data_IF_643362108727
#
_entry.id   IF_643362108727
#
_cell.length_a   1.000
_cell.length_b   1.000
_cell.length_c   1.000
_cell.angle_alpha   90.00
_cell.angle_beta   90.00
_cell.angle_gamma   90.00
#
_symmetry.space_group_name_H-M   'P 1'
#
loop_
_entity.id
_entity.type
_entity.pdbx_description
1 polymer ?
#
# COMPACT_ATOMS: atom_id res chain seq x y z
N UNK A 1 21.23 -14.87 20.98
CA UNK A 1 21.85 -14.47 20.93
C UNK A 1 20.99 -13.03 20.15
N UNK A 2 21.53 -11.73 20.19
CA UNK A 2 20.63 -10.87 19.70
C UNK A 2 20.11 -10.89 18.19
N UNK A 3 18.82 -10.78 17.52
CA UNK A 3 18.71 -11.11 15.95
C UNK A 3 19.97 -10.21 15.39
N UNK A 4 20.05 -10.45 14.18
CA UNK A 4 21.09 -10.17 13.41
C UNK A 4 20.23 -9.21 12.17
N UNK A 5 20.37 -8.30 11.34
CA UNK A 5 19.49 -7.74 10.53
C UNK A 5 20.87 -7.34 9.85
N UNK A 6 20.77 -7.65 9.02
CA UNK A 6 21.60 -6.84 7.48
C UNK A 6 20.95 -7.15 6.30
N UNK A 7 21.41 -6.17 5.15
CA UNK A 7 20.65 -6.13 3.88
C UNK A 7 21.80 -7.58 2.67
N UNK A 8 20.67 -8.71 2.22
CA UNK A 8 21.50 -9.72 1.64
C UNK A 8 21.59 -9.18 -0.28
N UNK A 9 21.57 -10.74 -0.70
CA UNK A 9 21.30 -10.22 -1.98
C UNK A 9 19.93 -10.28 -2.70
N UNK A 10 19.17 -10.34 -1.70
CA UNK A 10 17.32 -10.35 -2.19
C UNK A 10 17.02 -8.86 -1.64
N UNK A 11 17.44 -8.88 -0.87
CA UNK A 11 16.51 -7.89 -0.07
C UNK A 11 17.38 -7.86 1.40
N UNK A 12 16.08 -7.90 2.93
CA UNK A 12 16.33 -7.50 4.09
C UNK A 12 16.58 -8.88 4.82
N UNK A 13 17.81 -9.34 5.40
CA UNK A 13 17.68 -10.46 5.75
C UNK A 13 18.12 -10.74 7.52
N UNK A 14 17.03 -11.29 8.04
CA UNK A 14 17.49 -11.80 9.82
C UNK A 14 17.60 -13.37 9.72
N UNK A 15 19.30 -13.03 11.03
CA UNK A 15 19.34 -14.09 11.39
C UNK A 15 18.73 -14.05 12.72
N UNK A 16 17.83 -15.47 13.49
CA UNK A 16 17.88 -15.16 15.20
C UNK A 16 17.65 -16.98 15.28
N UNK A 17 18.12 -17.63 16.57
CA UNK A 17 18.42 -18.91 16.93
C UNK A 17 19.01 -19.87 16.00
N UNK A 18 19.81 -19.37 14.77
CA UNK A 18 20.01 -20.39 13.89
C UNK A 18 19.20 -20.35 12.50
N UNK A 19 17.96 -19.77 12.48
CA UNK A 19 16.82 -19.57 11.90
C UNK A 19 17.34 -18.58 10.73
N UNK A 20 17.25 -18.55 9.27
CA UNK A 20 17.40 -17.86 8.51
C UNK A 20 16.29 -16.96 7.60
N UNK A 21 15.64 -15.81 8.03
CA UNK A 21 14.52 -15.73 7.42
C UNK A 21 14.89 -14.72 6.72
N UNK A 22 14.05 -14.86 4.96
CA UNK A 22 14.08 -13.34 4.23
C UNK A 22 12.95 -12.96 3.96
N UNK A 23 13.00 -11.09 4.29
CA UNK A 23 11.80 -10.61 4.47
C UNK A 23 11.46 -10.03 3.02
N UNK A 24 10.60 -10.16 2.64
CA UNK A 24 10.26 -9.47 1.13
C UNK A 24 10.96 -9.78 0.14
N UNK A 25 11.76 -10.99 -0.23
CA UNK A 25 12.93 -10.86 -1.42
C UNK A 25 12.24 -10.39 -2.47
N UNK A 26 13.18 -9.67 -3.32
CA UNK A 26 12.79 -9.08 -4.49
C UNK A 26 13.05 -10.24 -5.68
N UNK A 27 13.53 -11.09 -5.41
CA UNK A 27 13.80 -12.23 -6.01
C UNK A 27 14.48 -13.80 -4.83
N UNK A 28 13.65 -15.27 -5.41
CA UNK A 28 13.62 -15.86 -4.06
C UNK A 28 15.29 -16.37 -3.75
N UNK A 29 15.47 -16.50 -2.88
CA UNK A 29 17.01 -16.84 -2.29
C UNK A 29 16.75 -18.51 -1.07
N UNK A 30 17.84 -19.18 -1.49
CA UNK A 30 17.88 -20.45 0.08
C UNK A 30 17.93 -19.24 1.07
N UNK A 31 16.93 -20.02 2.04
CA UNK A 31 17.12 -19.62 3.33
C UNK A 31 16.00 -20.96 4.17
N UNK A 32 16.31 -20.52 6.00
CA UNK A 32 14.84 -21.71 6.23
C UNK A 32 13.34 -20.99 6.11
N UNK A 33 13.59 -19.44 5.74
CA UNK A 33 11.64 -19.14 5.64
C UNK A 33 12.10 -17.98 5.06
N UNK A 34 11.09 -18.02 4.01
CA UNK A 34 10.64 -16.81 3.04
C UNK A 34 9.39 -15.79 3.90
N UNK A 35 9.04 -14.64 4.05
CA UNK A 35 7.82 -14.08 4.58
C UNK A 35 7.80 -12.82 3.19
N UNK A 36 6.28 -13.20 3.03
CA UNK A 36 5.37 -12.10 2.07
C UNK A 36 4.74 -11.40 2.61
N UNK A 37 5.11 -9.91 3.33
CA UNK A 37 3.93 -9.31 4.05
C UNK A 37 2.53 -8.98 3.43
N UNK A 38 2.81 -8.59 2.33
CA UNK A 38 1.71 -8.29 1.61
C UNK A 38 2.02 -8.45 -0.49
N UNK A 39 0.40 -8.12 -1.03
CA UNK A 39 0.02 -8.58 -1.99
C UNK A 39 0.62 -7.09 -3.11
N UNK A 40 1.35 -6.04 -2.70
CA UNK A 40 2.02 -5.35 -3.48
C UNK A 40 2.90 -5.47 -4.60
N UNK A 41 3.44 -5.14 -5.29
CA UNK A 41 4.52 -5.79 -6.41
C UNK A 41 5.93 -5.68 -6.33
N UNK A 42 6.29 -4.84 -5.43
CA UNK A 42 7.36 -4.57 -4.52
C UNK A 42 7.94 -5.44 -3.60
N UNK A 43 6.77 -6.50 -2.86
CA UNK A 43 7.07 -7.41 -2.06
C UNK A 43 6.34 -8.95 -2.68
N UNK A 44 5.73 -8.39 -3.76
CA UNK A 44 6.02 -9.93 -4.42
C UNK A 44 7.40 -9.82 -5.30
N UNK A 45 7.76 -11.48 -5.75
CA UNK A 45 8.78 -12.01 -6.77
C UNK A 45 8.03 -12.74 -7.51
N UNK A 46 8.50 -13.25 -8.62
CA UNK A 46 7.63 -13.85 -9.70
C UNK A 46 9.05 -15.12 -9.66
N UNK A 47 7.72 -16.77 -9.74
CA UNK A 47 8.74 -17.53 -9.03
C UNK A 47 10.38 -18.05 -10.31
N UNK A 48 11.30 -18.11 -9.62
CA UNK A 48 12.13 -18.46 -10.50
C UNK A 48 12.49 -20.03 -11.21
N UNK A 49 13.35 -20.30 -12.07
CA UNK A 49 13.46 -21.14 -12.39
C UNK A 49 13.99 -22.80 -11.96
N UNK A 50 15.03 -21.53 -10.76
CA UNK A 50 15.51 -22.97 -9.17
C UNK A 50 14.49 -23.56 -8.83
N UNK A 51 14.87 -24.61 -7.99
CA UNK A 51 14.03 -25.41 -7.33
C UNK A 51 14.85 -24.81 -5.59
N UNK A 52 13.84 -23.72 -5.27
CA UNK A 52 14.49 -22.85 -4.10
C UNK A 52 14.30 -23.68 -2.85
N UNK A 53 14.65 -24.06 -1.33
CA UNK A 53 14.22 -24.64 -0.37
C UNK A 53 14.32 -23.41 0.54
N UNK A 54 12.76 -23.42 0.44
CA UNK A 54 12.47 -22.53 2.21
C UNK A 54 11.13 -22.22 2.24
N UNK A 55 10.34 -22.62 3.14
CA UNK A 55 9.41 -22.51 3.97
C UNK A 55 8.87 -20.90 3.83
N UNK A 56 7.47 -20.69 2.82
CA UNK A 56 7.13 -19.52 2.58
C UNK A 56 6.09 -19.36 4.16
N UNK A 57 6.43 -18.07 4.56
CA UNK A 57 5.39 -17.29 5.50
C UNK A 57 4.47 -16.02 4.57
N UNK A 58 3.10 -16.72 4.93
CA UNK A 58 2.40 -14.99 4.15
C UNK A 58 1.08 -15.54 4.86
N UNK A 59 0.23 -14.43 4.80
CA UNK A 59 -1.45 -14.71 5.31
C UNK A 59 -2.53 -14.95 4.00
N UNK A 60 -3.16 -16.23 4.55
CA UNK A 60 -4.45 -16.68 3.29
C UNK A 60 -4.97 -15.43 1.86
N UNK A 61 -5.05 -14.44 2.62
CA UNK A 61 -5.27 -13.00 2.13
C UNK A 61 -4.19 -12.53 1.29
N UNK A 62 -3.49 -12.18 1.36
CA UNK A 62 -1.91 -12.34 0.48
C UNK A 62 -2.14 -12.98 -0.26
N UNK A 63 -1.98 -14.03 -0.34
CA UNK A 63 -2.04 -15.49 -1.41
C UNK A 63 -2.98 -15.53 -2.33
N UNK A 64 -4.49 -15.03 -1.76
CA UNK A 64 -5.14 -14.80 -2.97
C UNK A 64 -5.23 -13.81 -3.83
N UNK A 65 -5.32 -12.49 -2.90
CA UNK A 65 -5.04 -11.51 -3.92
C UNK A 65 -3.34 -11.39 -4.89
N UNK A 66 -2.90 -12.00 -4.68
CA UNK A 66 -1.40 -12.42 -5.34
C UNK A 66 -1.60 -13.25 -6.22
N UNK A 67 -2.65 -14.29 -6.22
CA UNK A 67 -2.90 -15.23 -7.15
C UNK A 67 -3.75 -14.11 -8.41
N UNK A 68 -5.09 -13.20 -7.53
CA UNK A 68 -5.53 -12.62 -8.44
C UNK A 68 -4.65 -11.68 -9.45
N UNK A 69 -3.19 -11.12 -8.94
CA UNK A 69 -3.06 -10.33 -9.87
C UNK A 69 -1.45 -10.79 -10.49
N UNK A 70 -1.56 -12.27 -10.52
CA UNK A 70 -0.69 -13.37 -11.55
C UNK A 70 0.66 -13.60 -10.98
N UNK A 71 0.35 -13.25 -9.37
CA UNK A 71 1.54 -13.73 -8.45
C UNK A 71 1.11 -15.46 -7.94
N UNK A 72 2.70 -16.72 -7.98
CA UNK A 72 2.31 -17.86 -7.00
C UNK A 72 2.94 -17.69 -5.65
N UNK A 73 2.67 -17.72 -4.77
CA UNK A 73 2.92 -18.35 -3.39
C UNK A 73 2.44 -19.78 -3.22
N UNK A 74 3.71 -20.42 -3.37
CA UNK A 74 3.52 -21.88 -2.98
C UNK A 74 3.78 -22.11 -1.84
N UNK A 75 2.73 -23.05 -1.00
CA UNK A 75 2.55 -23.69 0.23
C UNK A 75 2.38 -23.00 1.29
N UNK A 76 2.18 -21.25 1.17
CA UNK A 76 2.10 -20.45 2.45
C UNK A 76 1.79 -21.09 3.95
N UNK A 77 2.57 -20.81 5.04
CA UNK A 77 2.44 -21.35 6.52
C UNK A 77 1.72 -19.75 7.06
N UNK A 78 0.66 -19.21 7.75
CA UNK A 78 0.25 -18.70 8.54
C UNK A 78 0.33 -18.72 9.85
N UNK A 79 1.03 -19.76 9.96
CA UNK A 79 1.77 -21.02 11.82
C UNK A 79 2.82 -21.26 11.39
N UNK A 80 4.36 -20.68 11.96
CA UNK A 80 5.26 -21.40 12.06
C UNK A 80 5.65 -21.14 13.62
N UNK A 81 6.07 -22.26 13.83
CA UNK A 81 6.44 -21.70 15.56
C UNK A 81 7.54 -20.32 15.59
N UNK A 82 7.49 -20.07 16.44
CA UNK A 82 8.24 -18.59 16.59
C UNK A 82 7.84 -17.40 15.49
N UNK A 83 7.49 -17.68 14.35
CA UNK A 83 6.96 -16.66 13.57
C UNK A 83 5.28 -16.39 13.73
N UNK A 84 5.06 -15.23 14.05
CA UNK A 84 3.51 -14.59 13.98
C UNK A 84 3.61 -13.94 13.17
N UNK A 85 2.21 -13.87 12.74
CA UNK A 85 1.44 -13.00 11.82
C UNK A 85 0.77 -11.91 12.61
N UNK A 86 1.27 -10.48 12.41
CA UNK A 86 1.03 -9.62 12.96
C UNK A 86 -0.14 -8.25 11.54
N UNK A 87 -1.56 -8.12 12.15
CA UNK A 87 -2.28 -7.56 11.06
C UNK A 87 -1.20 -5.62 11.32
N UNK A 88 -1.17 -5.07 9.93
CA UNK A 88 -0.43 -3.80 10.04
C UNK A 88 -1.38 -3.02 9.41
N UNK A 89 -2.55 -3.09 9.02
CA UNK A 89 -3.37 -2.18 8.55
C UNK A 89 -3.13 -1.46 7.81
N UNK A 90 -2.45 -1.76 6.96
CA UNK A 90 -1.92 -1.39 5.21
C UNK A 90 -2.88 -1.76 4.08
N UNK A 91 -3.12 -2.83 3.89
CA UNK A 91 -3.95 -3.55 2.79
C UNK A 91 -4.77 -4.96 3.76
N UNK A 92 -5.77 -5.05 2.90
CA UNK A 92 -6.15 -6.33 2.83
C UNK A 92 -5.17 -7.07 3.30
N UNK A 93 -5.19 -8.33 4.27
CA UNK A 93 -4.10 -9.71 3.96
C UNK A 93 -2.78 -9.04 4.71
N UNK A 94 -2.11 -7.65 4.74
CA UNK A 94 -1.03 -7.19 4.93
C UNK A 94 -0.42 -7.54 6.57
N UNK A 95 0.50 -8.21 6.86
CA UNK A 95 0.73 -8.87 7.84
C UNK A 95 2.41 -8.35 8.08
N UNK A 96 2.75 -8.05 9.02
CA UNK A 96 3.96 -8.29 10.34
C UNK A 96 4.20 -9.06 10.46
N UNK A 97 5.64 -9.50 10.88
CA UNK A 97 6.51 -10.92 11.34
C UNK A 97 7.25 -10.34 12.33
N UNK A 98 6.69 -10.99 13.67
CA UNK A 98 7.05 -11.31 14.83
C UNK A 98 8.02 -12.29 15.41
N UNK A 99 9.45 -12.29 15.64
CA UNK A 99 10.04 -13.64 15.27
C UNK A 99 10.63 -13.49 17.09
N UNK A 100 10.11 -14.09 17.73
CA UNK A 100 10.47 -15.29 18.67
C UNK A 100 9.84 -14.04 19.87
N UNK A 101 8.60 -13.35 19.97
CA UNK A 101 8.73 -12.23 20.62
C UNK A 101 9.93 -11.13 20.75
N UNK A 102 10.91 -11.18 19.99
CA UNK A 102 12.28 -10.44 20.09
C UNK A 102 12.24 -9.26 19.10
N UNK A 103 12.19 -9.59 17.77
CA UNK A 103 12.27 -8.70 16.65
C UNK A 103 10.16 -8.77 16.09
N UNK A 104 10.59 -7.34 15.58
CA UNK A 104 9.15 -7.29 14.60
C UNK A 104 9.44 -6.78 13.46
N UNK A 105 9.07 -6.96 11.96
CA UNK A 105 9.56 -6.70 11.08
C UNK A 105 8.11 -5.92 10.56
N UNK A 106 7.69 -5.03 10.45
CA UNK A 106 6.24 -4.25 10.10
C UNK A 106 5.45 -4.23 8.67
N UNK A 107 7.07 -4.46 7.75
CA UNK A 107 6.40 -4.94 6.12
C UNK A 107 6.01 -3.34 6.01
N UNK A 108 4.83 -2.81 5.49
CA UNK A 108 3.99 -1.88 5.21
C UNK A 108 2.65 -1.39 6.06
N UNK A 109 2.91 -0.36 6.80
CA UNK A 109 2.03 -0.66 8.05
C UNK A 109 1.07 0.79 7.72
N UNK A 110 -0.10 0.40 8.59
CA UNK A 110 -1.06 1.87 8.98
C UNK A 110 -1.59 2.45 10.13
N UNK A 111 -1.33 2.75 10.84
CA UNK A 111 -2.15 3.19 12.15
C UNK A 111 -2.91 3.58 12.46
N UNK A 112 -3.82 4.08 11.61
CA UNK A 112 -4.90 4.75 11.24
C UNK A 112 -6.26 4.12 11.26
N UNK A 113 -7.26 4.24 11.09
CA UNK A 113 -8.62 3.25 10.95
C UNK A 113 -9.50 3.78 9.38
N UNK A 114 -9.22 3.16 8.93
CA UNK A 114 -9.64 3.32 7.14
C UNK A 114 -10.58 2.48 6.41
N UNK A 115 -11.90 3.43 6.04
CA UNK A 115 -13.05 2.39 5.59
C UNK A 115 -13.28 1.41 6.15
N UNK A 116 -12.75 -0.44 5.38
CA UNK A 116 -12.49 -1.52 6.51
C UNK A 116 -11.81 -2.26 6.69
N UNK A 117 -10.53 -0.97 7.10
CA UNK A 117 -9.25 -1.14 7.58
C UNK A 117 -8.99 -1.05 8.95
N UNK A 118 -8.52 -1.71 9.91
CA UNK A 118 -8.64 -1.60 11.23
C UNK A 118 -7.36 -1.07 11.05
N UNK A 119 -6.78 -0.18 12.36
CA UNK A 119 -5.50 0.46 12.83
C UNK A 119 -5.03 -0.79 12.79
N UNK A 120 -3.06 -0.68 12.65
CA UNK A 120 -1.94 -1.59 13.27
C UNK A 120 -2.10 -1.75 14.59
N UNK A 121 -2.23 -3.05 15.50
CA UNK A 121 -1.38 -2.71 16.86
C UNK A 121 -0.42 -3.07 16.90
N UNK A 122 1.00 -2.35 17.18
CA UNK A 122 2.07 -3.35 17.72
C UNK A 122 2.73 -3.90 18.78
N UNK A 123 3.25 -4.62 18.45
CA UNK A 123 3.32 -5.67 19.52
C UNK A 123 4.47 -5.17 20.71
N UNK A 124 5.12 -5.46 21.47
CA UNK A 124 6.70 -5.31 22.29
C UNK A 124 7.58 -5.76 21.36
N UNK A 125 8.78 -5.52 21.42
CA UNK A 125 9.80 -6.56 20.30
C UNK A 125 11.09 -5.31 20.90
N UNK A 126 11.99 -6.39 21.13
CA UNK A 126 13.35 -5.34 21.37
C UNK A 126 14.01 -4.54 20.30
N UNK A 127 14.09 -5.44 18.95
CA UNK A 127 14.12 -5.22 17.61
C UNK A 127 13.19 -4.78 16.60
N UNK A 128 12.86 -3.68 16.34
CA UNK A 128 11.96 -2.97 15.31
C UNK A 128 12.54 -3.39 13.81
N UNK A 129 11.82 -3.34 12.64
CA UNK A 129 12.40 -3.08 11.62
C UNK A 129 10.85 -2.67 10.65
N UNK A 130 11.00 -1.62 10.79
CA UNK A 130 9.81 -0.62 10.21
C UNK A 130 9.94 0.57 8.57
N UNK A 131 8.77 0.58 8.34
CA UNK A 131 8.93 1.07 6.75
C UNK A 131 9.04 2.65 7.42
N UNK A 132 9.65 3.32 5.78
CA UNK A 132 9.60 5.00 6.25
C UNK A 132 9.25 5.56 5.08
N UNK A 133 8.18 4.90 4.04
CA UNK A 133 7.72 5.96 3.07
C UNK A 133 7.24 6.84 3.00
N UNK A 134 6.84 7.56 4.19
CA UNK A 134 6.43 8.88 4.38
C UNK A 134 7.36 9.38 6.36
N UNK A 135 8.90 9.00 6.24
CA UNK A 135 9.60 9.52 6.92
C UNK A 135 10.25 10.67 7.23
N UNK A 136 9.74 11.53 6.47
CA UNK A 136 10.13 12.80 6.49
C UNK A 136 9.04 13.86 7.37
N UNK A 137 9.11 14.70 8.04
CA UNK A 137 8.35 15.55 9.35
C UNK A 137 7.55 16.31 8.67
N UNK A 138 7.34 16.49 6.66
CA UNK A 138 6.51 17.49 5.88
C UNK A 138 5.47 16.37 5.71
N UNK A 139 5.51 14.99 5.84
CA UNK A 139 4.69 14.24 5.24
C UNK A 139 3.40 14.02 6.39
N UNK A 140 2.55 15.04 6.46
CA UNK A 140 1.50 14.87 8.02
C UNK A 140 -0.17 14.69 7.16
N UNK A 141 -0.44 14.01 7.30
CA UNK A 141 -1.60 13.53 6.29
C UNK A 141 -3.11 14.13 7.02
N UNK A 142 -4.13 14.91 6.46
CA UNK A 142 -5.31 15.62 6.92
C UNK A 142 -6.37 14.51 7.27
N UNK A 143 -7.02 14.22 8.04
CA UNK A 143 -8.06 13.65 8.65
C UNK A 143 -8.91 13.59 7.67
N UNK A 144 -9.27 11.95 7.65
CA UNK A 144 -9.78 10.97 6.24
C UNK A 144 -11.39 11.66 6.09
N UNK A 145 -11.94 12.65 7.27
CA UNK A 145 -12.79 12.91 6.99
C UNK A 145 -12.76 14.12 6.23
N UNK A 146 -11.73 15.04 6.20
CA UNK A 146 -11.89 15.92 5.66
C UNK A 146 -11.26 15.66 3.83
N UNK A 147 -10.79 14.51 3.64
CA UNK A 147 -10.82 14.04 2.60
C UNK A 147 -11.46 13.95 2.02
N UNK A 148 -12.46 13.10 2.66
CA UNK A 148 -14.09 12.42 2.17
C UNK A 148 -14.83 14.20 1.34
N UNK A 149 -14.87 15.00 3.04
CA UNK A 149 -15.63 16.28 2.96
C UNK A 149 -15.42 17.07 1.29
N UNK A 150 -13.56 17.05 1.13
CA UNK A 150 -13.32 18.20 -0.01
C UNK A 150 -13.75 17.19 -1.20
N UNK A 151 -13.64 15.71 -1.38
CA UNK A 151 -13.92 15.04 -2.31
C UNK A 151 -15.46 14.91 -3.00
N UNK A 152 -15.90 14.99 -1.50
CA UNK A 152 -17.86 14.70 -1.84
C UNK A 152 -18.32 16.19 -2.60
N UNK A 153 -17.39 17.48 -2.24
CA UNK A 153 -17.40 18.71 -2.53
C UNK A 153 -17.64 18.91 -3.68
N UNK A 154 -16.70 18.43 -4.49
CA UNK A 154 -15.79 18.51 -6.03
C UNK A 154 -16.69 17.72 -6.81
N UNK A 155 -17.08 15.96 -6.56
CA UNK A 155 -18.31 15.35 -6.82
C UNK A 155 -19.62 16.09 -7.31
N UNK A 156 -20.09 16.84 -6.16
CA UNK A 156 -21.78 17.68 -6.16
C UNK A 156 -21.37 19.02 -6.86
N UNK A 157 -20.52 19.65 -6.85
CA UNK A 157 -20.21 20.79 -8.02
C UNK A 157 -19.91 20.52 -9.52
N UNK A 158 -19.32 19.44 -9.46
CA UNK A 158 -19.08 18.63 -11.20
C UNK A 158 -20.62 17.94 -11.63
N UNK A 159 -21.48 17.36 -10.27
CA UNK A 159 -22.64 17.02 -10.79
C UNK A 159 -23.58 18.32 -11.28
N UNK A 160 -23.43 19.30 -10.21
CA UNK A 160 -23.82 20.27 -10.62
C UNK A 160 -24.01 20.88 -12.14
N UNK A 161 -22.75 21.24 -12.68
CA UNK A 161 -21.96 21.45 -14.14
C UNK A 161 -22.35 20.19 -14.98
N UNK A 162 -23.09 18.99 -14.72
CA UNK A 162 -23.35 17.82 -15.80
C UNK A 162 -21.73 16.89 -16.07
N UNK A 163 -20.92 17.45 -15.08
CA UNK A 163 -19.90 16.81 -15.42
C UNK A 163 -19.61 15.58 -14.50
N UNK A 164 -18.45 14.53 -15.59
CA UNK A 164 -18.20 13.08 -15.09
C UNK A 164 -17.14 13.30 -14.08
N UNK A 165 -16.60 12.42 -12.86
CA UNK A 165 -15.83 12.28 -12.01
C UNK A 165 -14.95 10.78 -11.65
N UNK A 166 -13.69 11.13 -12.14
CA UNK A 166 -12.71 9.83 -12.07
C UNK A 166 -12.23 9.93 -11.34
N UNK A 167 -12.71 9.42 -9.66
CA UNK A 167 -11.67 8.69 -8.64
C UNK A 167 -10.46 7.67 -8.74
N UNK A 168 -9.47 8.21 -8.50
CA UNK A 168 -7.98 7.60 -9.24
C UNK A 168 -7.29 7.01 -8.04
N UNK A 169 -6.89 5.71 -7.73
CA UNK A 169 -6.21 5.31 -6.70
C UNK A 169 -5.56 3.79 -7.08
N UNK A 170 -4.60 3.98 -6.20
CA UNK A 170 -3.81 2.28 -6.94
C UNK A 170 -5.79 1.25 -6.99
N UNK A 171 -4.51 0.30 -8.20
CA UNK A 171 -5.39 -0.90 -8.51
C UNK A 171 -5.93 -1.84 -7.29
N UNK A 172 -5.20 -1.92 -6.29
CA UNK A 172 -5.05 -2.86 -5.15
C UNK A 172 -4.58 -2.06 -3.79
N UNK A 173 -5.43 -1.93 -3.16
CA UNK A 173 -5.65 -0.99 -1.65
C UNK A 173 -6.71 0.06 -1.64
N UNK A 174 -6.18 1.24 -2.54
CA UNK A 174 -6.41 2.26 -2.29
C UNK A 174 -7.98 2.42 -3.38
N UNK A 175 -8.14 1.60 -4.40
CA UNK A 175 -9.28 1.70 -4.89
C UNK A 175 -10.22 1.17 -4.45
N UNK A 176 -10.03 0.19 -3.49
CA UNK A 176 -11.25 -0.96 -2.82
C UNK A 176 -11.76 -0.03 -1.55
N UNK A 177 -10.73 1.00 -1.12
CA UNK A 177 -10.66 1.97 -0.05
C UNK A 177 -11.64 3.12 -0.70
N UNK A 178 -11.57 3.79 -1.94
CA UNK A 178 -12.58 4.60 -2.83
C UNK A 178 -13.79 4.28 -2.94
N UNK A 179 -14.03 2.95 -3.53
CA UNK A 179 -15.13 2.36 -3.48
C UNK A 179 -16.12 2.47 -2.59
N UNK A 180 -15.50 1.90 -1.02
CA UNK A 180 -15.99 2.08 -0.09
C UNK A 180 -16.17 2.90 0.53
N UNK A 181 -15.53 4.64 0.17
CA UNK A 181 -15.19 5.45 0.85
C UNK A 181 -16.81 6.39 0.19
N UNK A 182 -16.66 6.58 -1.35
CA UNK A 182 -17.66 6.72 -1.97
C UNK A 182 -18.92 5.90 -2.69
N UNK A 183 -19.51 5.01 -1.99
CA UNK A 183 -19.80 4.09 -2.45
C UNK A 183 -21.35 4.30 -2.50
N UNK A 184 -21.31 5.45 -1.96
CA UNK A 184 -23.30 6.02 -2.31
C UNK A 184 -23.05 7.32 -3.27
N UNK A 185 -22.43 7.26 -4.16
CA UNK A 185 -22.28 7.83 -5.27
C UNK A 185 -22.77 6.67 -6.46
N UNK A 186 -22.65 5.16 -5.99
CA UNK A 186 -22.62 4.35 -6.81
C UNK A 186 -21.98 4.32 -8.04
N UNK A 187 -20.55 4.18 -8.04
CA UNK A 187 -19.97 4.63 -8.46
C UNK A 187 -19.53 3.76 -9.73
N UNK A 188 -19.58 3.78 -10.87
CA UNK A 188 -18.95 2.64 -11.91
C UNK A 188 -17.31 2.21 -11.98
N UNK A 189 -17.01 0.89 -11.73
CA UNK A 189 -15.86 0.52 -11.06
C UNK A 189 -15.33 0.08 -12.34
N UNK A 190 -13.79 0.34 -13.07
CA UNK A 190 -13.01 0.37 -14.01
C UNK A 190 -12.55 -1.15 -13.68
N UNK A 191 -12.59 -2.21 -14.80
CA UNK A 191 -12.97 -3.71 -14.93
C UNK A 191 -11.71 -4.35 -13.96
N UNK A 192 -10.44 -3.46 -13.99
CA UNK A 192 -9.08 -3.68 -13.15
C UNK A 192 -9.59 -3.81 -11.88
N UNK A 193 -10.20 -2.60 -11.24
CA UNK A 193 -10.44 -2.62 -9.87
C UNK A 193 -11.84 -3.50 -9.56
N UNK A 194 -12.71 -4.11 -10.48
CA UNK A 194 -13.60 -4.88 -9.96
C UNK A 194 -12.84 -6.21 -9.97
N UNK A 195 -12.12 -6.67 -10.62
CA UNK A 195 -11.37 -8.20 -10.64
C UNK A 195 -10.82 -7.91 -9.09
N UNK A 196 -10.38 -6.66 -8.47
CA UNK A 196 -9.67 -6.68 -7.18
C UNK A 196 -10.75 -6.97 -6.04
N UNK A 197 -11.83 -5.72 -6.32
CA UNK A 197 -12.91 -6.21 -5.45
C UNK A 197 -13.88 -7.47 -5.33
N UNK A 198 -13.70 -8.01 -6.52
CA UNK A 198 -14.23 -9.51 -6.32
C UNK A 198 -13.24 -10.35 -5.12
N UNK A 199 -12.07 -10.56 -5.42
CA UNK A 199 -11.12 -11.08 -4.10
C UNK A 199 -11.63 -10.76 -2.52
N UNK A 200 -11.82 -9.24 -2.55
CA UNK A 200 -12.10 -8.31 -1.51
C UNK A 200 -13.01 -8.84 -1.06
N UNK A 201 -14.55 -8.60 -1.74
CA UNK A 201 -15.72 -9.62 -1.51
C UNK A 201 -15.86 -11.24 -1.43
N UNK A 202 -15.27 -12.43 -1.89
CA UNK A 202 -14.82 -13.46 -1.39
C UNK A 202 -14.00 -13.26 0.08
N UNK A 203 -13.35 -12.47 -0.29
CA UNK A 203 -12.90 -12.73 1.68
C UNK A 203 -13.39 -11.58 2.95
N UNK A 204 -14.55 -11.34 2.52
CA UNK A 204 -15.73 -10.95 3.70
C UNK A 204 -15.97 -9.51 3.50
N UNK A 205 -15.08 -8.65 2.56
CA UNK A 205 -15.44 -7.22 2.78
C UNK A 205 -16.28 -6.59 1.63
N UNK A 206 -17.60 -6.32 2.50
CA UNK A 206 -18.42 -5.42 1.91
C UNK A 206 -18.32 -4.37 1.01
N UNK A 207 -18.29 -4.58 -0.09
CA UNK A 207 -17.55 -3.41 -0.78
C UNK A 207 -19.08 -3.01 -2.48
N UNK A 208 -19.41 -2.28 -2.64
CA UNK A 208 -20.18 -1.38 -3.33
C UNK A 208 -20.16 -2.23 -4.82
N UNK A 209 -21.02 -3.10 -5.15
CA UNK A 209 -20.93 -3.99 -6.82
C UNK A 209 -21.44 -3.40 -7.29
N UNK A 210 -20.59 -2.17 -8.37
CA UNK A 210 -21.44 -1.52 -9.16
C UNK A 210 -21.07 -1.75 -10.51
N UNK A 211 -21.68 -0.87 -11.51
CA UNK A 211 -21.44 -1.46 -13.06
C UNK A 211 -20.01 -1.54 -13.22
N UNK A 212 -19.53 -2.20 -13.93
CA UNK A 212 -18.22 -2.52 -14.38
C UNK A 212 -17.72 -1.32 -15.68
N UNK A 213 -16.95 -0.47 -15.86
CA UNK A 213 -16.63 0.25 -17.21
C UNK A 213 -16.93 -0.34 -18.50
N UNK A 214 -16.78 -1.57 -18.85
CA UNK A 214 -17.51 -2.01 -19.96
C UNK A 214 -18.46 -2.00 -20.56
N UNK A 215 -19.21 -2.64 -18.96
CA UNK A 215 -20.79 -2.80 -19.05
C UNK A 215 -21.67 -1.52 -18.98
N UNK A 216 -21.16 -0.59 -18.38
CA UNK A 216 -21.30 0.92 -18.53
C UNK A 216 -21.37 1.42 -19.77
N UNK A 217 -20.65 0.97 -20.66
CA UNK A 217 -20.25 1.41 -22.39
C UNK A 217 -21.07 0.46 -22.87
N UNK A 218 -21.50 -0.35 -22.94
CA UNK A 218 -22.36 -1.64 -23.69
C UNK A 218 -23.68 -1.12 -23.23
N UNK A 219 -24.13 -0.74 -21.43
CA UNK A 219 -25.58 -0.18 -21.72
C UNK A 219 -26.24 1.52 -21.82
N UNK A 220 -24.75 2.34 -22.67
CA UNK A 220 -24.82 3.36 -22.59
C UNK A 220 -25.29 4.71 -21.49
N UNK A 221 -24.60 3.94 -20.43
CA UNK A 221 -24.53 4.10 -19.10
C UNK A 221 -23.37 5.65 -19.20
N UNK A 222 -22.47 5.62 -19.50
CA UNK A 222 -21.32 6.69 -20.40
C UNK A 222 -22.27 7.57 -21.21
N UNK A 223 -22.52 8.88 -20.60
CA UNK A 223 -23.17 10.37 -21.02
C UNK A 223 -22.46 11.38 -21.13
N UNK A 224 -22.44 12.28 -21.65
CA UNK A 224 -22.42 13.95 -21.54
C UNK A 224 -23.43 14.54 -20.60
N UNK A 225 -24.29 13.67 -20.70
CA UNK A 225 -25.81 14.78 -20.35
C UNK A 225 -26.07 14.08 -19.24
N UNK A 226 -25.56 13.16 -18.37
CA UNK A 226 -25.87 13.27 -16.79
C UNK A 226 -24.41 12.85 -16.34
N UNK A 227 -24.27 13.48 -15.35
CA UNK A 227 -23.03 12.82 -14.93
C UNK A 227 -22.88 11.63 -14.16
N UNK A 228 -21.43 10.94 -13.72
CA UNK A 228 -21.39 10.04 -13.76
C UNK A 228 -19.50 9.84 -12.43
N UNK A 229 -19.96 9.60 -11.51
CA UNK A 229 -18.63 9.36 -10.83
C UNK A 229 -18.07 7.65 -11.41
N UNK A 230 -17.13 7.36 -11.40
CA UNK A 230 -16.14 6.07 -11.95
C UNK A 230 -14.99 6.26 -10.86
N UNK A 231 -14.65 4.57 -10.26
CA UNK A 231 -13.49 4.45 -9.47
C UNK A 231 -12.70 3.54 -10.55
N UNK A 232 -11.31 4.48 -10.61
CA UNK A 232 -10.29 3.73 -11.80
C UNK A 232 -8.60 3.75 -11.32
N UNK A 233 -8.16 2.85 -11.56
CA UNK A 233 -6.41 2.75 -11.51
C UNK A 233 -6.05 4.27 -11.47
N UNK A 234 -4.78 4.80 -10.60
CA UNK A 234 -4.60 5.41 -10.74
C UNK A 234 -3.20 5.56 -11.82
N UNK A 235 -3.95 6.96 -13.15
CA UNK A 235 -2.61 6.87 -14.32
C UNK A 235 -2.35 8.06 -14.65
N UNK A 236 -1.77 8.87 -15.28
CA UNK A 236 -1.10 10.06 -15.56
C UNK A 236 -2.20 10.64 -16.51
N UNK A 237 -2.12 11.74 -17.04
CA UNK A 237 -3.02 12.30 -18.07
C UNK A 237 -2.51 11.90 -19.51
N UNK A 238 -1.56 11.64 -19.43
CA UNK A 238 -0.96 10.86 -20.16
C UNK A 238 -1.46 9.19 -20.79
N UNK A 239 -2.32 8.58 -20.20
CA UNK A 239 -2.92 7.60 -20.44
C UNK A 239 -4.03 7.21 -21.40
N UNK A 240 -4.15 6.29 -22.05
CA UNK A 240 -5.27 6.27 -23.45
C UNK A 240 -6.65 6.06 -22.69
N UNK A 241 -6.98 5.63 -21.85
CA UNK A 241 -8.17 5.63 -21.30
C UNK A 241 -8.22 6.82 -20.42
N UNK A 242 -7.37 7.49 -20.19
CA UNK A 242 -8.00 9.08 -19.24
C UNK A 242 -8.10 10.28 -20.20
N UNK A 243 -7.32 10.13 -21.12
CA UNK A 243 -7.68 10.80 -22.56
C UNK A 243 -8.71 10.69 -22.85
N UNK A 244 -9.33 9.63 -22.94
CA UNK A 244 -10.07 9.07 -24.29
C UNK A 244 -11.66 9.44 -23.38
N UNK A 245 -11.62 9.55 -21.61
CA UNK A 245 -12.93 9.82 -20.88
C UNK A 245 -12.66 11.52 -20.89
N UNK A 246 -11.44 11.96 -20.91
CA UNK A 246 -11.55 13.46 -20.67
C UNK A 246 -12.23 13.71 -22.08
N UNK A 247 -11.65 13.27 -23.16
CA UNK A 247 -11.98 13.96 -24.75
C UNK A 247 -13.51 13.69 -24.89
N UNK A 248 -13.90 12.16 -24.85
CA UNK A 248 -15.04 11.94 -24.76
C UNK A 248 -16.28 12.19 -23.85
N UNK A 249 -15.72 12.85 -22.81
CA UNK A 249 -17.05 13.00 -21.58
C UNK A 249 -16.61 14.04 -21.07
N UNK A 250 -15.72 14.83 -21.51
CA UNK A 250 -15.50 15.83 -20.83
C UNK A 250 -14.97 16.14 -18.88
N UNK A 251 -14.68 14.41 -18.56
CA UNK A 251 -14.50 13.79 -17.54
C UNK A 251 -13.49 14.76 -16.88
N UNK A 252 -13.65 15.13 -15.05
CA UNK A 252 -12.12 15.47 -14.35
C UNK A 252 -11.76 13.77 -13.74
N UNK A 253 -10.75 14.54 -13.16
CA UNK A 253 -10.16 13.36 -12.15
C UNK A 253 -9.45 13.57 -11.06
N UNK A 254 -10.14 13.40 -10.15
CA UNK A 254 -9.28 13.21 -8.50
C UNK A 254 -8.09 12.17 -8.29
N UNK A 255 -6.91 12.68 -8.34
CA UNK A 255 -5.95 11.61 -7.73
C UNK A 255 -5.83 11.01 -6.38
N UNK A 256 -5.93 9.98 -5.59
CA UNK A 256 -5.59 9.80 -4.09
C UNK A 256 -3.93 9.61 -3.86
N UNK A 257 -3.32 10.02 -3.34
CA UNK A 257 -2.31 9.81 -2.87
C UNK A 257 -1.16 10.76 -1.54
N UNK A 258 -0.36 8.97 -0.45
CA UNK A 258 0.03 10.32 0.16
C UNK A 258 1.14 11.31 -0.50
N UNK A 259 1.23 11.48 -1.83
CA UNK A 259 2.60 12.28 -1.83
C UNK A 259 1.58 13.83 -2.43
N UNK A 260 0.91 13.56 -2.31
CA UNK A 260 -0.63 14.91 -2.52
C UNK A 260 -0.40 15.70 -1.38
N UNK A 261 0.35 15.34 -0.45
CA UNK A 261 0.38 16.63 0.15
C UNK A 261 1.10 17.97 -0.19
N UNK A 262 1.89 17.41 -1.19
CA UNK A 262 2.80 18.73 -2.14
C UNK A 262 1.61 18.91 -2.85
N UNK A 263 1.82 19.91 -3.97
CA UNK A 263 1.22 20.42 -4.97
C UNK A 263 1.83 20.03 -5.84
N UNK A 264 2.55 19.86 -5.71
CA UNK A 264 3.78 18.74 -7.44
C UNK A 264 3.31 17.89 -7.59
N UNK A 265 2.69 17.25 -6.89
CA UNK A 265 2.49 16.04 -7.16
C UNK A 265 1.10 16.39 -8.35
N UNK A 266 0.21 16.97 -7.94
CA UNK A 266 -0.56 17.27 -9.39
C UNK A 266 -0.51 17.35 -10.87
N UNK A 267 1.01 18.26 -10.89
CA UNK A 267 1.51 18.59 -12.17
C UNK A 267 2.10 17.52 -12.61
N UNK A 268 2.95 16.90 -12.01
CA UNK A 268 3.38 15.69 -12.35
C UNK A 268 3.01 14.51 -13.07
N UNK A 269 1.41 14.62 -12.19
CA UNK A 269 0.39 13.11 -12.93
C UNK A 269 -0.71 14.07 -14.06
N UNK A 270 -0.24 15.43 -13.94
CA UNK A 270 -1.43 16.03 -14.92
C UNK A 270 -2.67 15.88 -14.49
N UNK A 271 -3.11 15.67 -13.01
CA UNK A 271 -4.83 15.55 -12.91
C UNK A 271 -5.33 17.40 -12.70
N UNK A 272 -6.38 17.25 -12.37
CA UNK A 272 -7.47 17.93 -12.59
C UNK A 272 -7.35 18.74 -10.90
N UNK A 273 -7.36 17.19 -10.06
CA UNK A 273 -7.42 17.61 -8.22
C UNK A 273 -6.58 16.24 -7.84
N UNK A 274 -6.14 16.28 -6.27
CA UNK A 274 -5.63 15.59 -5.65
C UNK A 274 -6.14 15.78 -4.37
N UNK A 275 -5.61 14.47 -3.56
CA UNK A 275 -6.39 13.99 -2.41
C UNK A 275 -4.72 13.56 -1.96
N UNK A 276 -4.82 14.04 -0.56
CA UNK A 276 -3.62 13.41 0.28
C UNK A 276 -4.10 12.22 0.91
N UNK A 277 -4.30 10.77 0.59
CA UNK A 277 -5.09 9.73 1.30
C UNK A 277 -3.96 8.38 0.47
N UNK A 278 -3.50 8.26 1.96
CA UNK A 278 -2.64 7.18 1.76
C UNK A 278 -2.94 6.12 2.72
N UNK A 279 -2.23 4.49 2.08
CA UNK A 279 -2.20 3.34 2.75
C UNK A 279 -1.23 2.76 3.71
N UNK A 280 -0.25 4.14 3.85
CA UNK A 280 0.39 3.69 5.03
C UNK A 280 0.57 4.50 6.25
N UNK A 281 1.20 4.43 6.84
CA UNK A 281 1.83 5.41 8.04
C UNK A 281 2.16 6.97 7.28
N UNK A 282 2.07 8.18 8.06
CA UNK A 282 2.32 9.39 8.33
C UNK A 282 3.46 9.42 8.94
N UNK A 283 4.27 10.67 8.83
CA UNK A 283 5.25 10.80 9.94
C UNK A 283 5.23 10.76 11.23
N UNK A 284 3.93 10.73 11.86
CA UNK A 284 3.98 11.26 13.30
C UNK A 284 3.46 10.01 13.63
N UNK A 285 2.06 9.19 12.56
CA UNK A 285 1.85 7.79 12.91
C UNK A 285 3.00 6.69 12.95
N UNK A 286 4.27 6.95 12.28
CA UNK A 286 5.25 6.16 12.45
C UNK A 286 6.12 6.61 13.15
N UNK A 287 6.37 7.88 14.28
CA UNK A 287 6.76 8.10 15.44
C UNK A 287 6.03 7.19 16.30
N UNK A 288 4.75 7.34 16.57
CA UNK A 288 3.57 6.46 17.19
C UNK A 288 3.79 4.74 17.15
N UNK A 289 4.14 4.28 16.21
CA UNK A 289 4.31 3.25 16.01
C UNK A 289 5.67 2.76 16.82
N UNK A 290 6.71 3.25 16.57
CA UNK A 290 7.89 3.30 17.29
C UNK A 290 7.60 3.40 18.98
N UNK A 291 7.11 4.52 19.49
CA UNK A 291 7.06 4.53 20.62
C UNK A 291 6.00 3.34 21.19
N UNK A 292 5.24 3.06 20.73
CA UNK A 292 4.08 1.83 21.22
C UNK A 292 4.89 0.32 20.91
N UNK A 293 5.51 0.13 20.71
CA UNK A 293 6.86 -1.29 20.18
C UNK A 293 7.67 -1.10 21.09
N UNK A 294 7.88 -0.12 21.88
CA UNK A 294 8.71 0.07 22.64
C UNK A 294 10.48 -0.74 22.54
N UNK A 295 10.75 -0.32 21.29
CA UNK A 295 12.49 -1.07 20.81
C UNK A 295 13.32 -0.49 21.71
N UNK A 296 14.41 -1.36 21.49
CA UNK A 296 15.85 -1.22 22.36
C UNK A 296 16.54 -0.89 21.06
N UNK A 297 16.48 -1.59 19.70
CA UNK A 297 17.01 -1.02 18.32
C UNK A 297 15.92 -1.30 17.37
N UNK A 298 16.36 0.32 16.40
CA UNK A 298 15.65 0.12 15.16
C UNK A 298 16.04 0.34 13.67
N UNK A 299 15.65 -0.21 12.76
CA UNK A 299 16.09 -0.48 11.62
C UNK A 299 15.10 0.14 10.68
N UNK A 300 15.37 1.04 9.91
CA UNK A 300 14.47 1.89 9.47
C UNK A 300 14.97 1.16 7.86
N UNK A 301 13.56 0.87 7.17
CA UNK A 301 14.07 0.71 5.47
C UNK A 301 12.56 1.26 4.68
N UNK A 302 12.60 1.28 3.51
CA UNK A 302 11.53 1.93 2.69
C UNK A 302 11.66 3.33 2.44
N UNK A 303 11.19 4.23 1.20
CA UNK A 303 11.27 5.87 1.43
C UNK A 303 12.72 6.18 1.69
N UNK A 304 12.01 7.29 2.91
CA UNK A 304 12.75 8.04 3.79
C UNK A 304 14.09 7.65 4.73
N UNK A 305 14.36 5.92 4.92
CA UNK A 305 14.53 5.32 5.72
C UNK A 305 15.99 6.00 6.57
N UNK A 306 16.74 6.67 5.64
CA UNK A 306 18.03 7.49 6.18
C UNK A 306 17.60 8.67 7.21
N UNK A 307 16.53 9.60 6.56
CA UNK A 307 16.24 11.22 7.49
C UNK A 307 15.14 10.71 8.64
N UNK A 308 14.19 9.03 8.42
CA UNK A 308 13.37 8.74 9.20
C UNK A 308 14.25 8.29 10.87
N UNK A 309 15.95 7.65 10.15
CA UNK A 309 16.36 6.84 11.50
C UNK A 309 16.99 8.21 12.16
N UNK A 310 17.90 9.21 11.19
CA UNK A 310 18.59 10.58 11.41
C UNK A 310 17.50 11.36 13.23
N UNK A 311 15.87 11.45 12.63
CA UNK A 311 14.92 11.96 12.78
C UNK A 311 14.75 11.08 14.47
N UNK A 312 14.65 9.59 14.20
CA UNK A 312 14.73 8.89 15.02
C UNK A 312 15.75 9.07 16.52
N UNK A 313 16.96 9.27 15.94
CA UNK A 313 17.99 9.62 17.10
C UNK A 313 18.08 10.67 17.29
N UNK A 314 17.43 11.61 16.68
CA UNK A 314 17.09 13.40 17.05
C UNK A 314 16.15 12.84 19.06
N UNK A 315 15.12 12.03 19.03
CA UNK A 315 14.24 11.63 19.51
C UNK A 315 14.77 10.79 20.87
N UNK A 316 16.16 10.75 20.64
CA UNK A 316 16.59 9.47 21.78
C UNK A 316 16.74 7.85 21.63
N UNK A 317 16.55 7.81 20.01
CA UNK A 317 16.19 5.93 20.07
C UNK A 317 17.69 5.62 19.04
N UNK A 318 17.84 4.57 19.42
CA UNK A 318 18.81 3.77 18.57
C UNK A 318 18.57 3.51 17.70
N UNK A 319 18.23 4.38 16.05
CA UNK A 319 17.87 4.11 15.08
C UNK A 319 19.08 3.86 13.71
N UNK A 320 18.96 3.02 12.93
CA UNK A 320 19.35 3.50 11.74
C UNK A 320 19.18 2.42 10.34
N UNK A 321 19.25 3.20 9.13
CA UNK A 321 18.80 2.61 7.97
C UNK A 321 19.30 1.22 7.42
N UNK A 322 18.49 -0.05 7.40
CA UNK A 322 19.23 -0.98 6.87
C UNK A 322 20.18 -1.11 5.92
N UNK A 323 21.05 -1.49 6.05
CA UNK A 323 22.75 -1.43 5.11
C UNK A 323 22.93 -0.17 4.97
N UNK A 324 23.79 0.37 3.41
CA UNK A 324 23.98 1.92 3.50
C UNK A 324 23.60 3.16 3.71
N UNK A 325 22.22 2.90 4.20
CA UNK A 325 21.14 3.81 4.04
C UNK A 325 21.16 4.72 2.36
N UNK A 326 21.94 4.46 1.47
CA UNK A 326 22.25 5.75 0.01
C UNK A 326 21.26 4.16 -1.31
N UNK A 327 19.65 4.61 -0.75
CA UNK A 327 19.11 4.13 -1.73
C UNK A 327 18.15 5.35 -2.30
N UNK A 328 19.36 6.56 -2.96
CA UNK A 328 18.85 7.63 -3.95
C UNK A 328 17.58 7.31 -4.87
N UNK A 329 18.11 6.19 -5.42
CA UNK A 329 17.04 5.61 -6.15
C UNK A 329 15.78 4.60 -6.01
N UNK A 330 15.66 4.27 -4.57
CA UNK A 330 14.67 4.08 -3.93
C UNK A 330 13.52 4.93 -3.82
N UNK A 331 13.88 6.21 -3.16
CA UNK A 331 13.30 7.72 -2.85
C UNK A 331 12.50 7.97 -4.42
N UNK A 332 13.25 8.28 -5.77
CA UNK A 332 13.28 8.40 -6.79
C UNK A 332 12.55 7.07 -7.47
N UNK A 333 12.32 5.93 -6.93
CA UNK A 333 11.43 4.54 -7.49
C UNK A 333 10.31 4.21 -6.22
N UNK A 334 10.29 5.23 -5.22
CA UNK A 334 8.64 5.05 -4.51
C UNK A 334 8.11 5.92 -5.37
N UNK A 335 8.86 7.28 -5.78
CA UNK A 335 8.03 8.12 -6.96
C UNK A 335 7.83 7.24 -8.62
N UNK A 336 8.63 6.18 -8.61
CA UNK A 336 8.20 5.55 -9.74
C UNK A 336 7.71 4.28 -10.12
N UNK A 337 7.84 3.33 -8.99
CA UNK A 337 7.40 1.95 -8.76
C UNK A 337 5.97 1.87 -8.67
N UNK A 338 5.40 3.14 -8.07
CA UNK A 338 4.47 3.41 -8.22
C UNK A 338 3.32 3.75 -9.13
N UNK A 339 4.26 3.93 -10.24
CA UNK A 339 3.66 4.64 -11.53
C UNK A 339 3.64 3.29 -12.66
N UNK A 340 2.54 2.55 -13.16
CA UNK A 340 2.65 1.88 -14.56
C UNK A 340 3.33 0.94 -14.40
N UNK A 341 2.39 -0.36 -13.57
CA UNK A 341 2.07 -1.43 -14.24
C UNK A 341 0.81 -1.89 -13.84
#
# INVERSE_FOLDING_TARGET
MPSRVFLGQSGIMVQQNGTTISLDPSYPINCDFTFVSHAHVDHLHRRGRKKIKTQVVASKETTLIAQARGYEIVDPAEDQGGLQLVDTGHILGSRGLLVDDDLYYTGDICMRERAFMKPAKMPHARTLIIESTFGMPEYIFPPLSEVMHRTNKIISEMYDLGIPVILMGYTLGKAQMLTKLFGHWHPIIHDSVAKINSVYSELGVKLACGVTNRQAEEQGLLSKSIPWVMVAPLMSERNAFVREMKDRFGAVTIGFSGWAVGNRYKYMMGLDYVMPLSDHCDYKELVAAVKECRPDKIYTFHGFAREFAESLQEMGFDAEPVGNGHNRKAAQMALTLDSFQ
#
